data_IF_220985242997
#
_entry.id   IF_220985242997
#
_cell.length_a   1.000
_cell.length_b   1.000
_cell.length_c   1.000
_cell.angle_alpha   90.00
_cell.angle_beta   90.00
_cell.angle_gamma   90.00
#
_symmetry.space_group_name_H-M   'P 1'
#
loop_
_entity.id
_entity.type
_entity.pdbx_description
1 polymer ?
#
# COMPACT_ATOMS: atom_id res chain seq x y z
N UNK A 1 -15.16 13.00 -0.38
CA UNK A 1 -15.37 14.73 -0.24
C UNK A 1 -14.40 15.31 -1.26
N UNK A 2 -14.31 15.60 -1.83
CA UNK A 2 -13.41 16.46 -2.79
C UNK A 2 -12.97 17.74 -2.46
N UNK A 3 -12.31 18.16 -2.42
CA UNK A 3 -11.74 19.35 -2.31
C UNK A 3 -10.21 19.58 -2.97
N UNK A 4 -10.41 20.18 -5.18
CA UNK A 4 -9.82 20.68 -5.53
C UNK A 4 -9.82 22.03 -5.28
N UNK A 5 -8.64 23.12 -5.19
CA UNK A 5 -8.69 24.31 -4.58
C UNK A 5 -7.00 24.52 -5.98
N UNK A 6 -8.14 25.22 -7.29
CA UNK A 6 -7.52 25.74 -8.24
C UNK A 6 -6.87 27.34 -7.85
N UNK A 7 -5.62 27.50 -7.88
CA UNK A 7 -5.28 28.90 -8.66
C UNK A 7 -3.93 29.76 -8.36
N UNK A 8 -3.40 30.07 -9.22
CA UNK A 8 -2.28 30.81 -9.33
C UNK A 8 -1.37 30.68 -10.86
N UNK A 9 -1.55 31.49 -11.92
CA UNK A 9 -0.84 31.83 -13.11
C UNK A 9 -0.13 32.79 -12.44
N UNK A 10 1.03 32.53 -12.34
CA UNK A 10 2.44 33.58 -12.71
C UNK A 10 3.48 33.48 -14.01
N UNK A 11 3.44 34.84 -14.32
CA UNK A 11 3.88 34.72 -15.81
C UNK A 11 6.20 35.36 -15.22
N UNK A 12 6.52 34.14 -15.44
CA UNK A 12 8.02 34.70 -15.35
C UNK A 12 8.55 35.90 -17.03
N UNK A 13 9.41 36.47 -16.29
CA UNK A 13 10.43 37.56 -17.02
C UNK A 13 11.52 37.08 -17.46
N UNK A 14 11.86 37.16 -18.83
CA UNK A 14 12.84 36.42 -19.86
C UNK A 14 14.16 37.37 -18.99
N UNK A 15 15.03 37.05 -18.85
CA UNK A 15 16.39 37.86 -19.34
C UNK A 15 17.58 37.12 -19.63
N UNK A 16 17.88 37.72 -20.80
CA UNK A 16 18.73 37.39 -21.60
C UNK A 16 20.07 37.43 -20.82
N UNK A 17 21.33 36.38 -21.06
CA UNK A 17 22.35 36.40 -20.67
C UNK A 17 23.41 36.78 -21.66
N UNK A 18 24.59 37.58 -21.35
CA UNK A 18 25.58 37.45 -22.70
C UNK A 18 26.35 36.57 -22.91
N UNK A 19 27.06 35.92 -23.61
CA UNK A 19 27.77 35.04 -24.19
C UNK A 19 29.15 35.63 -23.77
N UNK A 20 29.63 35.09 -23.12
CA UNK A 20 31.43 35.00 -22.66
C UNK A 20 32.55 33.86 -23.15
N UNK A 21 33.07 34.43 -24.17
CA UNK A 21 34.22 33.50 -24.33
C UNK A 21 34.93 33.38 -23.67
N UNK A 22 35.71 31.79 -22.95
CA UNK A 22 37.22 32.01 -22.10
C UNK A 22 37.82 30.84 -23.09
N UNK A 23 39.19 31.65 -23.73
CA UNK A 23 40.41 30.50 -24.40
C UNK A 23 40.14 30.05 -23.27
N UNK A 24 41.00 28.56 -22.99
CA UNK A 24 41.60 28.25 -22.44
C UNK A 24 43.17 27.45 -22.87
N UNK A 25 44.20 28.46 -23.04
CA UNK A 25 45.37 28.29 -22.89
C UNK A 25 45.74 26.65 -22.13
N UNK A 26 46.15 25.81 -23.16
CA UNK A 26 47.30 24.04 -22.75
C UNK A 26 48.64 24.69 -22.27
N UNK A 27 48.78 24.27 -20.82
CA UNK A 27 50.02 24.29 -20.52
C UNK A 27 50.50 22.29 -19.98
N UNK A 28 51.12 21.75 -20.72
CA UNK A 28 51.38 20.80 -20.47
C UNK A 28 52.42 20.87 -19.32
N UNK A 29 52.46 20.28 -18.28
CA UNK A 29 53.74 20.22 -17.25
C UNK A 29 53.76 18.46 -16.64
N UNK A 30 55.14 17.76 -16.43
CA UNK A 30 55.38 16.64 -16.31
C UNK A 30 55.15 16.22 -15.35
N UNK A 31 54.99 14.66 -15.15
CA UNK A 31 54.66 13.73 -14.16
C UNK A 31 55.71 13.49 -13.05
N UNK A 32 55.23 14.11 -11.45
CA UNK A 32 55.95 13.37 -10.82
C UNK A 32 55.12 12.50 -9.63
N UNK A 33 55.37 11.23 -9.59
CA UNK A 33 54.81 10.09 -8.73
C UNK A 33 55.03 11.08 -7.47
N UNK A 34 53.83 11.03 -6.91
CA UNK A 34 53.71 10.68 -5.22
C UNK A 34 52.54 9.53 -4.78
N UNK A 35 53.29 8.46 -4.28
CA UNK A 35 52.65 7.41 -3.64
C UNK A 35 51.94 7.87 -2.47
N UNK A 36 50.50 7.83 -2.49
CA UNK A 36 49.74 8.56 -1.42
C UNK A 36 49.09 7.40 -0.81
N UNK A 37 48.73 7.17 0.65
CA UNK A 37 48.41 5.74 0.38
C UNK A 37 47.20 5.88 0.51
N UNK A 38 46.56 4.73 -0.38
CA UNK A 38 45.34 4.68 -1.56
C UNK A 38 44.11 4.66 -0.30
N UNK A 39 43.14 5.91 -0.52
CA UNK A 39 41.75 5.80 -0.03
C UNK A 39 40.98 4.40 -0.64
N UNK A 40 41.13 3.37 0.32
CA UNK A 40 40.40 2.84 -0.53
C UNK A 40 38.81 3.01 -0.49
N UNK A 41 38.34 3.69 -1.65
CA UNK A 41 36.94 3.51 -2.33
C UNK A 41 36.54 1.94 -1.76
N UNK A 42 35.62 2.40 -0.29
CA UNK A 42 34.51 1.36 -0.14
C UNK A 42 34.01 0.90 -1.08
N UNK A 43 33.96 0.36 -1.84
CA UNK A 43 32.82 0.03 -2.89
C UNK A 43 31.85 -0.86 -2.08
N UNK A 44 30.69 -0.11 -2.25
CA UNK A 44 29.37 -0.16 -0.99
C UNK A 44 28.83 -1.72 -1.91
N UNK A 45 28.70 -2.17 -0.85
CA UNK A 45 28.90 -3.87 -0.77
C UNK A 45 27.11 -3.94 -1.51
N UNK A 46 27.46 -4.58 -2.64
CA UNK A 46 25.66 -4.74 -3.41
C UNK A 46 25.06 -5.30 -1.89
N UNK A 47 23.68 -5.25 -1.40
CA UNK A 47 23.09 -5.86 -0.55
C UNK A 47 22.80 -7.29 -1.00
N UNK A 48 22.91 -7.98 -0.33
CA UNK A 48 22.25 -9.38 -0.39
C UNK A 48 20.99 -9.48 -0.63
N UNK A 49 20.61 -11.04 -1.56
CA UNK A 49 18.76 -11.21 -1.57
C UNK A 49 18.51 -11.21 0.25
N UNK A 50 19.01 -11.56 0.91
CA UNK A 50 18.57 -11.34 2.41
C UNK A 50 18.33 -10.09 2.72
N UNK A 51 18.83 -9.02 2.29
CA UNK A 51 18.81 -7.58 2.42
C UNK A 51 17.07 -7.18 1.78
N UNK A 52 17.16 -7.81 0.96
CA UNK A 52 15.55 -7.34 -0.07
C UNK A 52 14.86 -7.61 0.54
N UNK A 53 14.74 -8.91 1.25
CA UNK A 53 13.63 -9.63 1.35
C UNK A 53 12.16 -9.55 2.45
N UNK A 54 12.91 -8.58 3.35
CA UNK A 54 11.79 -7.71 4.49
C UNK A 54 11.49 -6.88 3.42
N UNK A 55 11.93 -5.41 2.56
CA UNK A 55 11.39 -4.97 1.61
C UNK A 55 10.92 -5.20 0.99
N UNK A 56 10.53 -6.06 0.01
CA UNK A 56 10.27 -7.18 -0.68
C UNK A 56 8.59 -8.04 0.04
N UNK A 57 9.02 -8.41 1.37
CA UNK A 57 7.42 -9.04 1.75
C UNK A 57 6.35 -7.43 2.20
N UNK A 58 7.22 -6.49 2.73
CA UNK A 58 6.54 -5.48 2.87
C UNK A 58 5.46 -5.25 1.47
N UNK A 59 6.27 -5.02 0.37
CA UNK A 59 5.10 -4.64 -0.67
C UNK A 59 4.60 -5.66 -1.39
N UNK A 60 4.54 -7.28 -0.80
CA UNK A 60 4.57 -7.99 -1.67
C UNK A 60 2.65 -8.10 -0.96
N UNK A 61 1.45 -8.47 -1.60
CA UNK A 61 0.36 -8.81 -1.21
C UNK A 61 -0.32 -10.26 -1.25
N UNK A 62 0.39 -11.09 -1.20
CA UNK A 62 -0.14 -12.57 -1.21
C UNK A 62 -1.02 -13.03 -0.35
N UNK A 63 -1.60 -14.24 -0.19
CA UNK A 63 -1.87 -14.79 0.76
C UNK A 63 -1.75 -14.48 2.38
N UNK A 64 -0.60 -14.76 2.64
CA UNK A 64 -0.22 -14.70 3.79
C UNK A 64 -0.29 -13.06 4.10
N UNK A 65 0.46 -12.32 3.60
CA UNK A 65 0.01 -10.61 3.63
C UNK A 65 -1.18 -10.36 3.88
N UNK A 66 -2.68 -10.98 3.26
CA UNK A 66 -4.22 -10.58 3.34
C UNK A 66 -4.45 -11.41 4.90
N UNK A 67 -3.67 -12.44 5.28
CA UNK A 67 -3.61 -12.91 6.34
C UNK A 67 -3.28 -12.36 7.50
N UNK A 68 -1.98 -12.17 7.65
CA UNK A 68 -1.82 -10.71 8.42
C UNK A 68 -2.58 -9.61 8.69
N UNK A 69 -3.12 -8.98 7.63
CA UNK A 69 -3.87 -7.50 7.72
C UNK A 69 -4.81 -7.97 7.84
N UNK A 70 -5.83 -9.14 8.02
CA UNK A 70 -7.10 -9.79 8.75
C UNK A 70 -6.86 -9.45 10.16
N UNK A 71 -5.73 -10.11 10.53
CA UNK A 71 -5.03 -10.49 12.14
C UNK A 71 -4.83 -8.74 13.04
N UNK A 72 -4.51 -7.98 11.86
CA UNK A 72 -4.02 -6.77 13.05
C UNK A 72 -4.72 -6.16 13.18
N UNK A 73 -6.07 -6.08 11.71
CA UNK A 73 -7.19 -5.44 11.89
C UNK A 73 -8.08 -5.82 13.20
N UNK A 74 -8.54 -6.88 13.23
CA UNK A 74 -9.22 -7.53 14.11
C UNK A 74 -8.66 -7.35 15.77
N UNK A 75 -7.22 -7.20 15.80
CA UNK A 75 -6.74 -6.97 17.19
C UNK A 75 -7.15 -5.36 16.93
N UNK A 76 -7.15 -4.44 16.20
CA UNK A 76 -7.42 -3.36 16.10
C UNK A 76 -9.07 -2.70 16.36
N UNK A 77 -9.60 -3.38 16.19
CA UNK A 77 -11.01 -3.49 16.77
C UNK A 77 -11.57 -3.69 17.78
N UNK A 78 -10.59 -4.80 18.44
CA UNK A 78 -10.58 -5.05 19.51
C UNK A 78 -10.57 -4.44 20.71
N UNK A 79 -8.61 -3.69 20.56
CA UNK A 79 -8.49 -2.77 21.40
C UNK A 79 -9.35 -1.36 21.28
N UNK A 80 -9.76 -0.70 19.84
CA UNK A 80 -10.60 0.20 19.52
C UNK A 80 -12.10 0.18 20.52
N UNK A 81 -12.59 -0.83 20.74
CA UNK A 81 -13.82 -1.29 21.39
C UNK A 81 -13.63 -1.41 23.18
N UNK A 82 -12.38 -1.74 23.39
CA UNK A 82 -12.19 -1.54 24.63
C UNK A 82 -12.13 -0.43 25.29
N UNK A 83 -11.22 0.67 24.61
CA UNK A 83 -10.87 2.49 24.63
C UNK A 83 -12.64 2.84 24.31
N UNK A 84 -13.47 2.40 23.56
CA UNK A 84 -14.73 3.20 23.55
C UNK A 84 -15.55 2.95 24.76
N UNK A 85 -15.74 1.19 25.40
CA UNK A 85 -16.22 0.96 26.23
C UNK A 85 -15.75 1.45 27.75
N UNK A 86 -14.56 1.37 28.12
CA UNK A 86 -13.92 2.00 29.06
C UNK A 86 -14.49 3.78 29.37
N UNK A 87 -14.82 4.50 27.62
CA UNK A 87 -15.50 5.96 28.03
C UNK A 87 -16.89 5.91 28.13
N UNK A 88 -17.25 4.94 28.40
CA UNK A 88 -19.02 4.39 28.13
C UNK A 88 -19.82 4.58 26.82
N UNK A 89 -18.91 4.23 26.22
CA UNK A 89 -19.92 4.23 24.54
C UNK A 89 -19.57 3.14 23.96
N UNK A 90 -20.79 2.79 23.73
CA UNK A 90 -20.94 1.10 22.67
C UNK A 90 -20.03 1.08 21.60
N UNK A 91 -18.91 0.42 20.83
CA UNK A 91 -18.68 0.13 19.75
C UNK A 91 -18.28 -1.30 19.20
N UNK A 92 -19.23 -1.72 18.16
CA UNK A 92 -19.55 -2.95 17.53
C UNK A 92 -18.53 -3.41 16.67
N UNK A 93 -17.51 -4.42 17.15
CA UNK A 93 -16.70 -4.84 16.11
C UNK A 93 -16.82 -5.18 15.02
N UNK A 94 -16.35 -4.85 13.87
CA UNK A 94 -16.67 -5.44 12.71
C UNK A 94 -15.35 -6.38 12.01
N UNK A 95 -15.49 -7.63 12.22
CA UNK A 95 -14.45 -8.27 11.45
C UNK A 95 -14.10 -8.33 10.05
N UNK A 96 -12.92 -8.59 10.05
CA UNK A 96 -12.18 -8.21 8.46
C UNK A 96 -12.27 -9.27 8.40
N UNK A 97 -13.68 -9.34 7.22
CA UNK A 97 -13.84 -10.31 6.50
C UNK A 97 -12.70 -10.26 4.96
N UNK A 98 -12.87 -11.63 4.49
CA UNK A 98 -11.73 -11.57 3.08
C UNK A 98 -11.50 -10.11 2.32
N UNK A 99 -10.85 -9.24 2.38
CA UNK A 99 -10.29 -8.18 1.89
C UNK A 99 -9.46 -8.80 0.47
N UNK A 100 -10.24 -7.61 -0.52
CA UNK A 100 -9.02 -7.93 -1.94
C UNK A 100 -8.30 -7.35 -1.75
N UNK A 101 -7.20 -7.66 -2.14
CA UNK A 101 -5.26 -7.43 -2.55
C UNK A 101 -5.59 -5.50 -2.74
N UNK A 102 -5.60 -4.78 -1.62
CA UNK A 102 -5.17 -3.58 -1.36
C UNK A 102 -4.10 -3.64 -2.03
N UNK A 103 -3.64 -2.13 -3.21
CA UNK A 103 -2.57 -1.53 -3.41
C UNK A 103 -1.55 -1.62 -3.90
N UNK A 104 -1.89 -2.92 -4.26
CA UNK A 104 -0.15 -3.45 -4.90
C UNK A 104 -0.51 -3.71 -6.77
N UNK A 105 -0.15 -2.79 -7.33
CA UNK A 105 -0.08 -2.92 -8.65
C UNK A 105 0.23 -3.77 -9.27
N UNK A 106 1.66 -3.99 -8.90
CA UNK A 106 2.58 -5.20 -9.65
C UNK A 106 1.52 -6.34 -9.19
N UNK A 107 2.21 -7.51 -10.72
CA UNK A 107 1.61 -8.52 -10.97
C UNK A 107 1.63 -9.43 -9.79
N UNK A 108 2.40 -9.24 -8.64
CA UNK A 108 1.89 -9.90 -6.97
C UNK A 108 0.80 -9.56 -6.49
N UNK A 109 0.13 -8.57 -6.97
CA UNK A 109 -1.08 -8.19 -6.21
C UNK A 109 -2.22 -9.32 -6.61
N UNK A 110 -2.51 -9.67 -7.69
CA UNK A 110 -3.50 -10.45 -7.57
C UNK A 110 -2.87 -11.99 -7.32
N UNK A 111 -3.98 -11.56 -6.27
CA UNK A 111 -4.06 -12.72 -5.17
C UNK A 111 -4.10 -13.99 -5.71
N UNK A 112 -3.39 -15.03 -4.85
CA UNK A 112 -3.54 -16.57 -5.55
C UNK A 112 -4.55 -16.90 -6.14
N UNK A 113 -4.70 -16.84 -7.70
CA UNK A 113 -5.91 -17.66 -8.41
C UNK A 113 -6.62 -18.72 -7.76
N UNK A 114 -6.51 -19.48 -6.31
CA UNK A 114 -7.45 -20.15 -5.82
C UNK A 114 -8.73 -19.54 -5.70
N UNK A 115 -9.71 -20.29 -6.22
CA UNK A 115 -11.22 -20.11 -5.83
C UNK A 115 -11.48 -19.52 -3.99
N UNK A 116 -11.76 -18.08 -4.51
CA UNK A 116 -12.76 -17.56 -5.11
C UNK A 116 -13.10 -16.51 -6.14
N UNK A 117 -11.82 -16.28 -6.50
CA UNK A 117 -11.84 -15.14 -7.63
C UNK A 117 -11.03 -13.60 -6.54
N UNK A 118 -11.33 -12.68 -6.77
CA UNK A 118 -10.27 -11.21 -6.64
C UNK A 118 -10.62 -11.23 -5.03
N UNK A 119 -12.14 -12.01 -4.56
CA UNK A 119 -12.81 -11.13 -3.60
C UNK A 119 -13.81 -10.17 -3.86
N UNK A 120 -13.56 -9.65 -4.68
CA UNK A 120 -15.25 -8.34 -5.06
C UNK A 120 -15.93 -8.43 -4.69
N UNK A 121 -16.70 -9.63 -4.93
CA UNK A 121 -18.39 -9.59 -4.81
C UNK A 121 -18.37 -10.71 -3.46
N UNK A 122 -17.51 -11.40 -2.42
CA UNK A 122 -17.42 -11.38 -0.99
C UNK A 122 -17.53 -9.74 -0.73
N UNK A 123 -16.97 -8.64 -0.60
CA UNK A 123 -16.86 -7.61 -0.51
C UNK A 123 -18.31 -7.07 -0.61
N UNK A 124 -18.96 -6.86 -1.70
CA UNK A 124 -19.93 -6.08 -1.95
C UNK A 124 -21.15 -7.06 -1.38
N UNK A 125 -21.50 -8.22 -0.99
CA UNK A 125 -21.98 -9.24 -0.53
C UNK A 125 -22.10 -8.43 1.62
N UNK A 126 -21.13 -8.45 1.78
CA UNK A 126 -20.86 -8.00 3.07
C UNK A 126 -21.39 -6.19 3.23
N UNK A 127 -20.98 -5.19 1.86
CA UNK A 127 -21.67 -3.98 2.26
C UNK A 127 -22.86 -4.45 2.50
N UNK A 128 -23.78 -4.94 1.08
CA UNK A 128 -25.20 -5.16 1.05
C UNK A 128 -25.57 -5.74 1.91
N UNK A 129 -25.28 -6.66 3.15
CA UNK A 129 -26.05 -7.37 4.02
C UNK A 129 -25.97 -6.53 5.70
N UNK A 130 -25.73 -5.45 5.42
CA UNK A 130 -25.44 -4.24 6.25
C UNK A 130 -24.28 -4.91 7.28
N UNK A 131 -23.72 -5.31 7.38
CA UNK A 131 -22.21 -5.30 8.32
C UNK A 131 -21.76 -3.29 8.57
N UNK A 132 -22.66 -2.52 8.13
CA UNK A 132 -22.78 -1.48 8.73
C UNK A 132 -23.58 -1.36 9.79
N UNK A 133 -23.95 -2.26 10.88
CA UNK A 133 -24.32 -2.53 12.18
C UNK A 133 -23.75 -1.01 12.63
N UNK A 134 -22.40 -0.83 12.98
CA UNK A 134 -21.81 0.82 13.66
C UNK A 134 -22.27 1.69 13.23
N UNK A 135 -22.14 1.93 11.86
CA UNK A 135 -22.95 3.00 11.26
C UNK A 135 -24.70 3.51 11.31
N UNK A 136 -25.28 2.38 11.43
CA UNK A 136 -26.59 2.36 11.83
C UNK A 136 -26.82 2.95 13.35
N UNK A 137 -25.96 2.15 13.81
CA UNK A 137 -26.04 2.64 15.51
C UNK A 137 -25.37 4.42 15.56
N UNK A 138 -24.52 4.18 15.07
CA UNK A 138 -24.10 5.85 14.97
C UNK A 138 -25.00 6.66 14.42
N UNK A 139 -25.73 6.38 13.40
CA UNK A 139 -26.63 7.23 12.96
C UNK A 139 -28.07 7.12 13.70
N UNK A 140 -28.05 6.53 14.87
CA UNK A 140 -29.43 6.47 15.65
C UNK A 140 -29.01 7.10 16.85
N UNK A 141 -27.88 7.41 16.95
CA UNK A 141 -27.74 8.74 18.06
C UNK A 141 -27.94 10.01 18.16
N UNK A 142 -28.27 10.58 18.67
CA UNK A 142 -28.80 12.43 18.69
C UNK A 142 -27.29 12.89 18.16
N UNK A 143 -27.62 14.07 17.31
CA UNK A 143 -26.31 14.69 17.09
C UNK A 143 -25.31 15.04 18.14
N UNK A 144 -25.69 15.78 19.23
CA UNK A 144 -24.70 15.66 20.13
C UNK A 144 -24.07 14.29 20.90
N UNK A 145 -24.88 13.06 21.04
CA UNK A 145 -24.26 11.89 20.83
C UNK A 145 -23.22 11.41 19.77
N UNK A 146 -23.64 11.82 18.67
CA UNK A 146 -22.76 11.57 17.93
C UNK A 146 -21.19 12.36 17.85
N UNK A 147 -21.27 13.15 18.11
CA UNK A 147 -20.39 14.45 18.45
C UNK A 147 -19.27 13.54 19.15
N UNK A 148 -20.18 13.37 20.56
CA UNK A 148 -19.21 12.62 21.46
C UNK A 148 -18.63 11.28 20.90
N UNK A 149 -19.42 10.70 20.58
CA UNK A 149 -18.78 9.51 19.94
C UNK A 149 -17.76 9.70 18.56
N UNK A 150 -17.99 10.39 17.62
CA UNK A 150 -16.56 10.66 16.86
C UNK A 150 -15.83 11.43 17.81
N UNK A 151 -15.82 12.27 18.53
CA UNK A 151 -14.79 12.67 19.41
C UNK A 151 -13.77 11.74 20.36
N UNK A 152 -14.49 10.80 20.59
CA UNK A 152 -14.31 9.49 21.75
C UNK A 152 -13.33 8.72 20.19
N UNK A 153 -13.93 8.24 19.42
CA UNK A 153 -13.03 7.38 18.20
C UNK A 153 -11.93 8.37 18.12
N UNK A 154 -12.55 9.11 17.34
CA UNK A 154 -10.75 9.75 16.10
C UNK A 154 -10.37 10.59 16.87
N UNK A 155 -10.75 11.30 17.97
CA UNK A 155 -10.29 12.31 18.39
C UNK A 155 -10.37 13.79 18.04
N UNK A 156 -9.74 14.58 18.18
CA UNK A 156 -9.92 16.19 17.64
C UNK A 156 -9.10 16.38 16.49
N UNK A 157 -9.57 17.44 15.65
CA UNK A 157 -9.14 17.42 14.28
C UNK A 157 -7.70 18.02 14.46
N UNK A 158 -7.89 18.83 15.52
CA UNK A 158 -6.52 19.73 16.11
C UNK A 158 -5.16 18.66 16.27
N UNK A 159 -5.34 17.75 16.80
CA UNK A 159 -4.47 16.55 17.17
C UNK A 159 -3.94 15.97 15.94
N UNK A 160 -3.39 16.62 14.85
CA UNK A 160 -2.86 15.82 13.54
C UNK A 160 -1.26 16.46 13.81
N UNK A 161 -0.68 14.90 12.86
CA UNK A 161 0.90 15.10 12.83
C UNK A 161 1.30 15.01 11.88
N UNK A 162 2.56 15.99 10.91
CA UNK A 162 2.84 15.24 10.13
C UNK A 162 3.71 14.17 9.40
N UNK A 163 3.26 13.47 8.15
CA UNK A 163 4.21 12.57 7.72
C UNK A 163 4.58 12.71 6.38
N UNK A 164 6.13 12.13 6.12
CA UNK A 164 6.51 12.58 5.19
C UNK A 164 6.78 11.18 4.46
N UNK A 165 6.46 10.95 3.66
CA UNK A 165 6.70 9.52 2.64
C UNK A 165 7.69 9.49 1.79
N UNK A 166 8.51 8.60 1.32
CA UNK A 166 9.69 8.21 0.58
C UNK A 166 9.48 8.89 -0.81
N UNK A 167 8.82 8.85 -1.17
CA UNK A 167 8.66 9.77 -2.22
C UNK A 167 8.44 11.66 -2.03
N UNK A 168 8.60 11.56 -1.00
CA UNK A 168 8.32 13.31 -0.52
C UNK A 168 7.32 13.81 -0.55
N UNK A 169 5.66 12.87 -0.86
CA UNK A 169 4.73 13.00 -0.75
C UNK A 169 4.36 13.47 1.05
N UNK A 170 3.69 14.38 1.07
CA UNK A 170 3.31 14.98 2.57
C UNK A 170 1.88 14.71 3.09
N UNK A 171 1.60 14.41 4.44
CA UNK A 171 0.22 14.43 5.04
C UNK A 171 0.06 14.47 6.37
N UNK A 172 -0.86 14.45 6.51
CA UNK A 172 -1.01 14.59 8.49
C UNK A 172 -1.89 13.05 8.91
N UNK A 173 -1.74 12.85 9.73
CA UNK A 173 -2.08 11.57 10.46
C UNK A 173 -3.05 11.93 11.76
N UNK A 174 -4.19 11.27 12.31
CA UNK A 174 -4.55 11.95 14.02
C UNK A 174 -4.13 10.95 14.79
N UNK A 175 -3.78 11.75 16.39
CA UNK A 175 -3.23 11.49 16.79
C UNK A 175 -3.37 11.15 18.57
N UNK A 176 -5.30 11.35 18.28
CA UNK A 176 -6.43 11.44 19.09
C UNK A 176 -6.79 10.30 19.57
N UNK A 177 -7.77 10.22 20.59
CA UNK A 177 -9.16 9.65 20.03
C UNK A 177 -8.93 7.73 20.05
N UNK A 178 -9.50 7.06 20.88
CA UNK A 178 -9.64 5.58 20.74
C UNK A 178 -8.92 4.81 19.52
N UNK A 179 -8.99 4.97 18.16
CA UNK A 179 -8.11 4.71 17.16
C UNK A 179 -6.45 4.41 17.41
N UNK A 180 -6.33 5.68 17.32
CA UNK A 180 -4.99 6.45 17.85
C UNK A 180 -4.46 5.78 18.80
N UNK A 181 -5.19 5.75 20.62
CA UNK A 181 -5.02 4.56 21.14
C UNK A 181 -4.50 3.14 20.68
N UNK A 182 -5.16 2.30 20.54
CA UNK A 182 -5.21 1.27 19.76
C UNK A 182 -3.81 1.12 18.81
N UNK A 183 -4.09 1.88 17.82
CA UNK A 183 -2.25 1.97 17.31
C UNK A 183 -1.80 1.73 17.63
N UNK A 184 -1.24 3.08 18.65
CA UNK A 184 -0.29 3.08 19.55
C UNK A 184 0.05 1.61 20.58
N UNK A 185 -1.16 0.94 20.83
CA UNK A 185 -0.99 -0.38 21.51
C UNK A 185 -0.58 -1.25 20.92
N UNK A 186 -1.10 -1.50 19.40
CA UNK A 186 -0.51 -2.63 18.39
C UNK A 186 0.65 -2.32 18.23
N UNK A 187 0.82 -1.09 17.34
CA UNK A 187 2.27 -0.95 16.96
C UNK A 187 3.56 -0.43 17.74
N UNK A 188 3.54 0.44 18.84
CA UNK A 188 4.16 0.87 19.72
C UNK A 188 3.94 2.31 19.44
N UNK A 189 3.42 2.90 18.64
CA UNK A 189 3.44 4.16 18.25
C UNK A 189 2.39 4.58 17.39
N UNK A 190 1.39 5.40 16.81
CA UNK A 190 0.55 5.51 16.29
C UNK A 190 1.19 6.10 14.73
N UNK A 191 2.30 6.71 14.40
CA UNK A 191 2.71 6.68 13.08
C UNK A 191 3.15 5.76 13.26
N UNK A 192 3.75 4.60 13.51
CA UNK A 192 4.05 2.94 12.88
C UNK A 192 3.06 2.24 12.01
N UNK A 193 1.74 2.99 12.92
CA UNK A 193 0.53 2.43 12.47
C UNK A 193 -0.14 2.63 11.26
N UNK A 194 0.39 4.08 10.74
CA UNK A 194 0.12 5.12 9.43
C UNK A 194 1.27 4.18 8.35
N UNK A 195 2.50 4.34 9.04
CA UNK A 195 3.55 3.93 7.86
C UNK A 195 3.36 2.71 7.47
N UNK A 196 2.90 1.68 8.12
CA UNK A 196 2.77 0.62 7.84
C UNK A 196 1.80 0.08 6.50
N UNK A 197 0.83 1.03 6.83
CA UNK A 197 -0.07 1.17 5.12
C UNK A 197 0.55 2.04 3.99
N UNK A 198 0.79 3.70 4.68
CA UNK A 198 1.65 4.40 3.56
C UNK A 198 2.59 4.44 3.09
N UNK A 199 3.64 3.67 3.56
CA UNK A 199 4.88 3.77 3.03
C UNK A 199 5.33 2.84 1.15
N UNK A 200 4.13 1.51 2.42
CA UNK A 200 4.20 0.62 1.16
C UNK A 200 3.27 1.29 0.00
N UNK A 201 1.99 1.74 0.19
CA UNK A 201 1.38 2.61 -0.85
C UNK A 201 2.13 3.18 -1.92
N UNK A 202 2.75 4.42 -0.83
CA UNK A 202 3.69 5.16 -1.33
C UNK A 202 5.00 4.67 -2.27
N UNK A 203 5.91 3.59 -1.99
CA UNK A 203 6.48 2.98 -2.70
C UNK A 203 5.65 2.20 -3.90
N UNK A 204 4.88 1.21 -4.09
CA UNK A 204 4.67 0.84 -4.79
C UNK A 204 3.92 1.88 -5.68
N UNK A 205 3.18 2.99 -5.77
CA UNK A 205 3.10 3.83 -6.74
C UNK A 205 4.90 4.78 -7.70
N UNK A 206 5.86 4.24 -6.90
CA UNK A 206 7.21 4.94 -7.31
C UNK A 206 7.31 3.65 -8.40
N UNK A 207 6.88 2.03 -7.80
CA UNK A 207 7.40 0.88 -8.57
C UNK A 207 6.62 1.29 -9.85
N UNK A 208 5.17 1.49 -9.76
CA UNK A 208 4.29 1.53 -11.03
C UNK A 208 4.94 2.81 -11.84
N UNK A 209 5.53 3.54 -11.50
CA UNK A 209 5.90 4.53 -12.73
C UNK A 209 7.41 3.91 -13.39
N UNK A 210 8.28 3.11 -12.62
CA UNK A 210 9.58 2.12 -12.84
C UNK A 210 9.13 1.87 -14.19
N UNK A 211 7.77 0.58 -13.96
CA UNK A 211 7.79 -1.02 -14.72
C UNK A 211 6.88 0.14 -16.22
N UNK A 212 6.15 1.07 -15.95
CA UNK A 212 5.76 1.96 -16.90
C UNK A 212 6.97 2.18 -17.81
N UNK A 213 8.24 2.29 -17.86
CA UNK A 213 9.24 2.60 -18.17
C UNK A 213 9.65 1.24 -18.50
N UNK A 214 9.47 0.02 -17.89
CA UNK A 214 10.51 -0.61 -17.77
C UNK A 214 10.35 -1.80 -19.27
N UNK A 215 11.21 -1.60 -20.17
CA UNK A 215 10.56 -2.50 -21.20
C UNK A 215 10.69 -4.00 -21.61
N UNK A 216 10.77 -5.00 -20.53
CA UNK A 216 10.45 -6.32 -20.37
C UNK A 216 9.19 -6.46 -19.88
N UNK A 217 9.05 -6.22 -18.62
CA UNK A 217 7.35 -5.41 -18.47
C UNK A 217 6.44 -5.08 -19.01
N UNK A 218 6.81 -4.21 -19.79
CA UNK A 218 5.42 -3.41 -21.18
C UNK A 218 5.67 -4.91 -22.10
N UNK A 219 6.54 -5.45 -22.56
CA UNK A 219 7.00 -6.60 -23.60
C UNK A 219 5.74 -7.52 -22.37
N UNK A 220 5.95 -8.17 -21.38
CA UNK A 220 5.27 -9.26 -20.84
C UNK A 220 3.49 -8.78 -20.50
N UNK A 221 3.56 -7.05 -20.37
CA UNK A 221 2.05 -6.62 -20.01
C UNK A 221 1.16 -6.61 -21.76
N UNK A 222 1.83 -6.47 -22.43
CA UNK A 222 1.40 -6.54 -23.62
C UNK A 222 1.15 -8.03 -24.30
N UNK A 223 1.59 -9.21 -24.26
CA UNK A 223 1.66 -10.44 -24.13
C UNK A 223 0.42 -10.74 -23.34
N UNK A 224 0.26 -10.34 -22.11
CA UNK A 224 -1.16 -10.42 -21.06
C UNK A 224 -2.08 -10.45 -21.71
N UNK A 225 -2.41 -8.82 -21.85
CA UNK A 225 -3.28 -7.78 -22.84
C UNK A 225 -3.80 -8.72 -23.91
N UNK A 226 -3.26 -8.69 -24.79
CA UNK A 226 -3.90 -9.97 -26.06
C UNK A 226 -4.45 -11.31 -25.29
N UNK A 227 -3.56 -11.70 -24.79
CA UNK A 227 -4.57 -13.65 -24.30
C UNK A 227 -5.54 -12.92 -23.51
N UNK A 228 -5.40 -11.58 -22.80
CA UNK A 228 -6.91 -11.24 -21.86
C UNK A 228 -8.22 -11.18 -22.97
N UNK A 229 -7.32 -9.94 -23.78
CA UNK A 229 -8.65 -9.84 -24.94
C UNK A 229 -9.27 -11.17 -26.05
N UNK A 230 -8.51 -11.82 -25.92
CA UNK A 230 -8.84 -13.27 -26.98
C UNK A 230 -9.56 -14.57 -25.82
N UNK A 231 -9.55 -13.92 -24.67
CA UNK A 231 -10.19 -14.49 -23.71
C UNK A 231 -11.35 -13.84 -23.26
N UNK A 232 -11.85 -12.51 -24.25
CA UNK A 232 -13.11 -12.29 -23.96
C UNK A 232 -12.77 -11.31 -23.47
N UNK A 233 -11.62 -10.96 -22.21
CA UNK A 233 -11.70 -10.07 -20.67
C UNK A 233 -10.54 -9.06 -20.98
N UNK A 234 -10.75 -8.34 -21.94
CA UNK A 234 -10.11 -7.19 -22.17
C UNK A 234 -9.66 -6.04 -21.37
N UNK A 235 -8.26 -6.06 -20.66
CA UNK A 235 -7.90 -5.03 -19.79
C UNK A 235 -7.01 -4.23 -19.54
N UNK A 236 -6.35 -2.91 -19.61
CA UNK A 236 -5.01 -2.71 -19.81
C UNK A 236 -4.19 -3.22 -18.51
N UNK A 237 -4.19 -3.43 -17.65
CA UNK A 237 -3.20 -4.18 -16.53
C UNK A 237 -4.71 -4.96 -15.68
N UNK A 238 -3.75 -6.19 -14.98
CA UNK A 238 -4.38 -6.78 -14.15
C UNK A 238 -4.96 -6.13 -13.01
N UNK A 239 -4.75 -4.91 -12.42
CA UNK A 239 -5.50 -3.73 -11.72
C UNK A 239 -6.94 -3.72 -11.64
N UNK A 240 -6.27 -2.73 -13.50
CA UNK A 240 -7.44 -2.61 -13.96
C UNK A 240 -8.74 -3.36 -14.08
N UNK A 241 -8.22 -4.75 -14.53
CA UNK A 241 -9.53 -6.21 -14.14
C UNK A 241 -9.78 -5.70 -12.96
N UNK A 242 -9.46 -5.71 -11.80
CA UNK A 242 -10.30 -5.71 -10.25
C UNK A 242 -10.81 -4.22 -10.60
N UNK A 243 -10.35 -3.70 -11.00
CA UNK A 243 -11.39 -2.01 -10.49
C UNK A 243 -12.43 -2.12 -11.68
N UNK A 244 -12.21 -3.07 -12.93
CA UNK A 244 -13.54 -3.19 -13.65
C UNK A 244 -14.89 -4.22 -12.95
N UNK A 245 -14.37 -4.92 -12.41
CA UNK A 245 -15.35 -5.83 -11.55
C UNK A 245 -15.66 -4.81 -10.39
N UNK A 246 -14.91 -4.41 -9.27
CA UNK A 246 -15.52 -3.04 -8.74
C UNK A 246 -16.57 -2.34 -9.15
N UNK A 247 -16.44 -1.80 -10.05
CA UNK A 247 -17.18 -1.15 -11.03
C UNK A 247 -18.36 -1.80 -11.22
N UNK A 248 -18.94 -2.96 -11.41
CA UNK A 248 -20.03 -3.56 -12.02
C UNK A 248 -20.25 -3.74 -10.53
N UNK A 249 -20.03 -4.42 -9.54
CA UNK A 249 -19.90 -4.13 -8.22
C UNK A 249 -21.09 -2.72 -7.50
N UNK A 250 -20.90 -1.13 -7.93
CA UNK A 250 -21.04 -0.46 -7.62
C UNK A 250 -22.21 0.02 -8.78
N UNK A 251 -22.05 -0.49 -9.81
CA UNK A 251 -23.33 -0.86 -10.82
C UNK A 251 -24.62 -1.27 -10.41
N UNK A 252 -24.60 -2.35 -8.92
CA UNK A 252 -25.52 -2.91 -8.96
C UNK A 252 -25.89 -4.58 -8.94
N UNK A 253 -24.40 -4.83 -9.69
CA UNK A 253 -24.29 -5.88 -9.68
C UNK A 253 -24.61 -7.18 -8.76
N UNK A 254 -25.73 -7.94 -9.04
CA UNK A 254 -25.29 -9.12 -7.81
C UNK A 254 -24.54 -9.65 -7.41
N UNK A 255 -23.95 -10.04 -6.04
CA UNK A 255 -23.30 -10.79 -5.72
C UNK A 255 -22.84 -12.15 -6.41
N UNK A 256 -24.13 -12.86 -7.23
CA UNK A 256 -23.87 -14.69 -7.42
C UNK A 256 -23.31 -14.17 -9.03
N UNK A 257 -24.02 -13.00 -9.95
CA UNK A 257 -23.39 -12.47 -11.03
C UNK A 257 -21.72 -12.02 -11.29
N UNK A 258 -21.37 -11.46 -10.05
CA UNK A 258 -20.41 -11.14 -9.98
C UNK A 258 -19.28 -11.84 -9.35
N UNK A 259 -19.42 -13.26 -8.60
CA UNK A 259 -19.04 -14.26 -8.51
C UNK A 259 -18.48 -14.67 -9.50
N UNK A 260 -19.59 -15.35 -10.41
CA UNK A 260 -19.02 -16.06 -11.76
C UNK A 260 -18.11 -15.50 -12.34
N UNK A 261 -18.55 -13.92 -12.86
CA UNK A 261 -17.45 -13.21 -13.42
C UNK A 261 -16.59 -13.09 -12.89
N UNK A 262 -16.02 -12.82 -11.57
CA UNK A 262 -14.60 -12.90 -10.74
C UNK A 262 -13.85 -13.98 -11.25
N UNK A 263 -14.54 -15.33 -11.11
CA UNK A 263 -13.92 -16.32 -11.22
C UNK A 263 -13.47 -16.52 -12.59
N UNK A 264 -13.94 -16.48 -13.65
CA UNK A 264 -13.98 -16.76 -15.13
C UNK A 264 -12.70 -15.47 -14.74
N UNK A 265 -12.57 -14.79 -14.98
CA UNK A 265 -11.57 -13.83 -15.24
C UNK A 265 -10.26 -14.05 -14.65
N UNK A 266 -10.40 -14.26 -13.17
CA UNK A 266 -9.52 -14.91 -12.29
C UNK A 266 -8.96 -16.03 -13.12
N UNK A 267 -9.40 -17.50 -13.58
CA UNK A 267 -9.08 -18.25 -14.56
C UNK A 267 -8.01 -17.75 -16.01
N UNK A 268 -8.87 -17.31 -16.49
CA UNK A 268 -8.39 -16.27 -17.39
C UNK A 268 -7.30 -15.39 -17.06
N UNK A 269 -7.03 -14.87 -16.43
CA UNK A 269 -6.12 -13.93 -15.66
C UNK A 269 -4.51 -15.06 -15.73
N UNK A 270 -5.18 -16.12 -14.75
CA UNK A 270 -4.11 -17.14 -14.83
C UNK A 270 -3.42 -18.13 -15.63
N UNK A 271 -3.92 -18.00 -16.97
CA UNK A 271 -3.55 -18.51 -17.67
C UNK A 271 -2.86 -17.51 -18.43
N UNK A 272 -3.16 -16.27 -18.64
CA UNK A 272 -2.63 -15.32 -19.28
C UNK A 272 -0.92 -14.91 -18.67
N UNK A 273 -0.99 -15.41 -17.15
CA UNK A 273 0.22 -15.08 -16.55
C UNK A 273 0.94 -15.55 -16.92
N UNK A 274 0.48 -17.32 -16.97
CA UNK A 274 1.45 -18.47 -17.38
C UNK A 274 2.04 -18.68 -18.68
N UNK A 275 1.23 -17.61 -19.74
CA UNK A 275 1.99 -17.61 -21.08
C UNK A 275 3.16 -16.22 -21.33
N UNK A 276 2.25 -15.04 -20.71
CA UNK A 276 3.04 -13.66 -20.83
C UNK A 276 3.90 -13.72 -19.56
N UNK A 277 4.14 -14.40 -19.05
CA UNK A 277 5.30 -14.59 -17.65
C UNK A 277 5.38 -13.14 -17.11
N UNK A 278 4.38 -12.58 -16.84
CA UNK A 278 3.99 -10.89 -16.47
C UNK A 278 4.28 -10.91 -14.87
N UNK A 279 3.69 -11.96 -14.12
CA UNK A 279 3.92 -11.83 -12.39
C UNK A 279 5.89 -12.45 -12.37
N UNK A 280 6.39 -12.85 -13.14
CA UNK A 280 7.24 -13.53 -12.79
C UNK A 280 8.44 -12.15 -13.10
N UNK A 281 8.00 -11.77 -14.26
CA UNK A 281 8.99 -10.29 -14.64
C UNK A 281 8.26 -9.50 -13.66
N UNK A 282 7.23 -8.74 -13.33
CA UNK A 282 7.26 -7.92 -12.40
C UNK A 282 7.62 -8.19 -10.82
N UNK A 283 7.97 -9.19 -10.73
CA UNK A 283 8.83 -9.37 -9.32
C UNK A 283 10.28 -9.14 -9.95
N UNK A 284 10.72 -9.76 -10.62
CA UNK A 284 11.93 -9.43 -11.19
C UNK A 284 12.47 -7.94 -11.14
N UNK A 285 11.70 -7.07 -11.55
CA UNK A 285 11.70 -5.74 -11.94
C UNK A 285 11.14 -4.95 -10.67
N UNK A 286 10.54 -5.19 -9.50
CA UNK A 286 10.84 -4.79 -8.51
C UNK A 286 11.95 -5.10 -7.47
N UNK A 287 12.15 -6.38 -7.39
CA UNK A 287 13.34 -6.54 -6.81
C UNK A 287 15.21 -5.70 -7.52
N UNK A 288 14.92 -5.59 -8.86
CA UNK A 288 15.75 -4.63 -9.38
C UNK A 288 15.66 -2.84 -9.21
N UNK A 289 13.83 -1.96 -9.17
CA UNK A 289 13.65 -1.13 -8.47
C UNK A 289 14.10 -1.35 -6.93
N UNK A 290 14.03 -2.25 -6.45
CA UNK A 290 14.75 -1.89 -4.62
C UNK A 290 15.95 -1.77 -4.62
N UNK A 291 16.58 -2.25 -5.67
CA UNK A 291 18.13 -2.14 -5.66
C UNK A 291 18.93 -0.62 -5.92
N UNK A 292 17.70 0.10 -6.48
CA UNK A 292 17.97 1.33 -6.90
C UNK A 292 17.61 2.36 -6.21
N UNK A 293 16.64 2.48 -5.29
CA UNK A 293 16.10 3.23 -4.88
C UNK A 293 17.14 3.74 -3.40
N UNK A 294 17.07 5.00 -2.95
CA UNK A 294 17.65 5.28 -1.57
C UNK A 294 17.77 4.46 -0.64
N UNK A 295 18.96 4.74 0.03
CA UNK A 295 19.30 4.03 1.43
C UNK A 295 18.53 4.28 2.34
N UNK A 296 17.66 5.42 2.80
CA UNK A 296 16.93 5.80 3.58
C UNK A 296 15.50 5.44 3.07
N UNK A 297 14.70 5.05 2.18
CA UNK A 297 13.84 4.61 1.48
C UNK A 297 13.63 2.92 1.77
N UNK A 298 14.95 2.54 1.55
CA UNK A 298 14.68 0.77 2.19
C UNK A 298 15.29 0.72 3.58
N UNK A 299 15.76 1.00 4.24
CA UNK A 299 15.49 1.49 6.41
C UNK A 299 14.26 1.62 6.17
N UNK A 300 13.68 2.64 5.75
CA UNK A 300 12.19 2.80 5.95
C UNK A 300 11.50 1.38 6.03
N UNK A 301 11.68 0.77 5.00
CA UNK A 301 10.61 -0.39 4.95
C UNK A 301 11.17 -1.36 5.68
N UNK A 302 12.56 -1.65 5.97
CA UNK A 302 12.70 -2.20 6.82
C UNK A 302 12.24 -2.30 8.39
N UNK A 303 12.03 -0.94 8.90
CA UNK A 303 11.33 -0.42 9.93
C UNK A 303 10.26 -0.65 9.86
N UNK A 304 9.27 -0.81 8.67
CA UNK A 304 7.68 -0.81 8.59
C UNK A 304 7.99 -2.28 8.66
N UNK A 305 8.61 -3.38 8.12
CA UNK A 305 8.43 -4.50 8.03
C UNK A 305 8.67 -5.45 9.80
N UNK A 306 9.93 -4.63 10.71
CA UNK A 306 10.07 -4.49 12.02
C UNK A 306 9.07 -4.26 12.58
N UNK A 307 7.88 -3.60 12.95
CA UNK A 307 6.81 -2.79 13.38
C UNK A 307 5.66 -3.44 13.29
N UNK A 308 5.50 -3.96 11.73
CA UNK A 308 4.62 -5.04 10.97
C UNK A 308 4.60 -6.62 12.18
N UNK A 309 6.12 -6.68 12.18
CA UNK A 309 6.54 -8.44 13.13
C UNK A 309 5.88 -8.20 14.36
N UNK A 310 6.15 -6.61 14.80
CA UNK A 310 5.75 -6.54 16.32
C UNK A 310 4.58 -6.36 16.57
N UNK A 311 3.55 -5.81 15.52
CA UNK A 311 2.31 -5.56 15.79
C UNK A 311 1.61 -6.93 15.78
N UNK A 312 2.42 -8.09 14.51
CA UNK A 312 1.48 -9.33 14.43
C UNK A 312 2.16 -10.27 15.88
N UNK A 313 3.03 -10.04 16.84
CA UNK A 313 3.22 -10.72 17.86
C UNK A 313 2.00 -10.11 18.95
N UNK A 314 1.95 -9.13 18.98
CA UNK A 314 0.85 -8.74 20.11
C UNK A 314 -0.86 -8.83 19.77
N UNK A 315 -1.15 -8.87 18.50
CA UNK A 315 -2.15 -9.09 17.99
C UNK A 315 -2.55 -10.75 18.29
N UNK A 316 -1.60 -11.36 17.73
CA UNK A 316 -1.39 -12.96 17.71
C UNK A 316 -1.87 -13.47 19.83
N UNK A 317 -1.15 -12.45 20.38
CA UNK A 317 -1.30 -13.16 22.32
C UNK A 317 -2.83 -12.22 22.39
N UNK A 318 -3.38 -10.82 22.19
CA UNK A 318 -4.40 -10.39 22.13
C UNK A 318 -5.83 -11.40 21.90
N UNK A 319 -5.50 -11.89 20.22
CA UNK A 319 -6.73 -12.32 19.62
C UNK A 319 -6.79 -13.75 20.47
N UNK A 320 -5.92 -14.78 20.91
CA UNK A 320 -5.63 -15.83 21.37
C UNK A 320 -6.03 -15.94 22.91
N UNK A 321 -6.13 -14.90 23.86
CA UNK A 321 -6.78 -14.72 24.85
C UNK A 321 -8.52 -14.51 24.56
N UNK A 322 -8.93 -13.87 23.70
CA UNK A 322 -10.23 -13.89 23.41
C UNK A 322 -10.94 -14.79 22.54
N UNK A 323 -10.42 -15.70 22.90
CA UNK A 323 -10.83 -16.81 21.96
C UNK A 323 -11.93 -17.18 22.81
N UNK A 324 -13.62 -18.14 22.21
CA UNK A 324 -13.99 -18.70 23.09
C UNK A 324 -13.20 -19.78 23.96
N UNK A 325 -13.33 -20.22 25.01
CA UNK A 325 -12.70 -21.45 25.76
C UNK A 325 -13.95 -22.32 25.04
N UNK A 326 -13.41 -23.42 24.20
CA UNK A 326 -14.34 -24.73 24.02
C UNK A 326 -14.63 -25.30 25.43
#
# INVERSE_FOLDING_TARGET
MTYLSRRGTGRAPTRSLPLLILVVTLVCAAATACTGPGTTAHAEAVPSAREFGHATAVLTSDATALRQRRQLFDALQILTQRCMHDRGLRYLVTSAGPQPPTGATTADSIGSHSAPGYGVSTTLGRMNSGDMAEDRYVRSLSTAEQARYTAALDGRTDQATPLTLPSGASGTYGTGGCMAQARARLYGTVQAAFEDTLVPQDVDHLLEAYLASDHSYQRALGRWQRCMADAGRPARTPTALIQSLQAEAVKGASASALAREQRAAAIADQHCDAESELRRTGAAQRDAFLRHQPARTRARLEEVWQHRQQALARAKALLGKNAPQK
#
